data_IF_729656657234
#
_entry.id   IF_729656657234
#
_cell.length_a   1.000
_cell.length_b   1.000
_cell.length_c   1.000
_cell.angle_alpha   90.00
_cell.angle_beta   90.00
_cell.angle_gamma   90.00
#
_symmetry.space_group_name_H-M   'P 1'
#
loop_
_entity.id
_entity.type
_entity.pdbx_description
1 polymer ?
#
# COMPACT_ATOMS: atom_id res chain seq x y z
N UNK A 1 5.98 29.31 3.56
CA UNK A 1 5.55 27.86 4.29
C UNK A 1 7.37 27.07 5.23
N UNK A 2 7.36 27.21 6.29
CA UNK A 2 8.47 26.58 6.76
C UNK A 2 8.11 25.35 7.14
N UNK A 3 8.46 24.21 6.57
CA UNK A 3 8.15 22.75 6.50
C UNK A 3 8.76 22.05 7.90
N UNK A 4 8.42 21.41 8.63
CA UNK A 4 9.48 20.61 9.65
C UNK A 4 10.18 19.17 8.97
N UNK A 5 11.41 19.37 9.01
CA UNK A 5 12.26 18.48 8.81
C UNK A 5 11.95 17.14 9.57
N UNK A 6 11.53 15.64 8.95
CA UNK A 6 11.25 14.54 10.04
C UNK A 6 11.54 13.27 9.52
N UNK A 7 12.11 12.63 9.73
CA UNK A 7 11.86 10.66 9.38
C UNK A 7 10.86 10.21 9.51
N UNK A 8 10.74 9.45 8.60
CA UNK A 8 9.19 8.96 8.38
C UNK A 8 9.35 7.40 8.51
N UNK A 9 8.67 6.94 9.15
CA UNK A 9 8.69 5.29 9.35
C UNK A 9 7.48 4.95 8.90
N UNK A 10 7.24 3.80 7.87
CA UNK A 10 6.32 3.75 7.05
C UNK A 10 5.89 1.74 7.42
N UNK A 11 4.80 1.60 7.88
CA UNK A 11 4.31 0.41 8.63
C UNK A 11 3.44 -0.13 7.29
N UNK A 12 4.02 -1.29 6.49
CA UNK A 12 2.91 -2.47 6.54
C UNK A 12 2.75 -3.17 5.98
N UNK A 13 1.41 -3.74 7.06
CA UNK A 13 0.98 -5.07 7.80
C UNK A 13 1.00 -6.59 6.52
N UNK A 14 0.50 -5.93 5.21
CA UNK A 14 0.19 -7.14 4.57
C UNK A 14 1.22 -8.12 4.22
N UNK A 15 1.02 -9.23 3.95
CA UNK A 15 1.97 -10.18 3.79
C UNK A 15 2.58 -10.10 1.82
N UNK A 16 1.08 -10.03 1.84
CA UNK A 16 1.26 -9.90 -0.16
C UNK A 16 1.84 -8.96 -0.48
N UNK A 17 2.03 -7.32 -0.37
CA UNK A 17 2.86 -6.60 -0.18
C UNK A 17 4.22 -6.91 -0.33
N UNK A 18 4.72 -7.54 0.61
CA UNK A 18 5.95 -8.47 0.41
C UNK A 18 6.60 -9.50 -0.33
N UNK A 19 5.30 -10.37 -0.66
CA UNK A 19 5.71 -11.33 -1.66
C UNK A 19 5.45 -10.85 -2.67
N UNK A 20 5.33 -9.19 -3.76
CA UNK A 20 5.68 -8.99 -4.42
C UNK A 20 6.53 -8.14 -4.46
N UNK A 21 7.10 -7.91 -3.50
CA UNK A 21 8.47 -6.77 -3.14
C UNK A 21 9.57 -7.55 -2.92
N UNK A 22 9.13 -9.38 -2.74
CA UNK A 22 10.68 -10.36 -3.14
C UNK A 22 10.47 -11.04 -4.43
N UNK A 23 8.78 -10.42 -5.13
CA UNK A 23 8.67 -11.55 -6.74
C UNK A 23 8.70 -13.09 -5.97
N UNK A 24 7.62 -13.31 -5.00
CA UNK A 24 6.97 -14.72 -4.94
C UNK A 24 5.54 -14.29 -5.42
N UNK A 25 4.56 -13.29 -6.02
CA UNK A 25 3.47 -13.05 -6.18
C UNK A 25 3.47 -11.61 -7.39
N UNK A 26 3.06 -11.28 -8.35
CA UNK A 26 2.30 -10.20 -8.22
C UNK A 26 2.46 -8.82 -7.72
N UNK A 27 3.03 -7.26 -7.69
CA UNK A 27 2.62 -6.47 -7.13
C UNK A 27 1.13 -6.76 -6.67
N UNK A 28 0.66 -5.96 -5.26
CA UNK A 28 -0.09 -5.43 -5.19
C UNK A 28 -0.85 -3.78 -6.02
N UNK A 29 -2.09 -4.12 -5.95
CA UNK A 29 -2.83 -2.91 -6.80
C UNK A 29 -3.29 -1.99 -5.15
N UNK A 30 -3.60 -2.10 -4.12
CA UNK A 30 -4.46 -1.94 -2.96
C UNK A 30 -2.94 -2.13 -1.96
N UNK A 31 -3.22 -1.36 -1.14
CA UNK A 31 -2.43 -1.19 -0.18
C UNK A 31 -2.71 -0.42 1.33
N UNK A 32 -2.39 -0.64 2.26
CA UNK A 32 -3.03 0.37 3.57
C UNK A 32 -2.02 0.39 4.06
N UNK A 33 -0.98 1.87 4.57
CA UNK A 33 0.08 2.40 5.22
C UNK A 33 -0.49 2.91 6.30
N UNK A 34 0.20 2.50 7.57
CA UNK A 34 0.39 3.29 8.41
C UNK A 34 1.74 4.23 8.68
N UNK A 35 2.04 5.42 8.74
CA UNK A 35 3.39 6.26 9.20
C UNK A 35 3.18 6.65 10.48
N UNK A 36 4.96 6.44 10.79
CA UNK A 36 5.08 6.97 12.31
C UNK A 36 6.58 8.23 12.14
N UNK A 37 6.45 9.02 13.19
CA UNK A 37 7.89 9.38 13.58
C UNK A 37 8.22 8.68 14.62
N UNK A 38 9.85 8.79 14.61
CA UNK A 38 10.73 8.37 16.09
C UNK A 38 10.85 9.15 16.77
N UNK A 39 10.87 9.08 18.10
CA UNK A 39 11.38 9.99 18.93
C UNK A 39 12.45 8.48 19.64
N UNK A 40 13.05 9.40 20.47
CA UNK A 40 14.00 9.04 21.50
C UNK A 40 13.37 7.85 22.43
N UNK A 41 12.05 7.13 22.14
CA UNK A 41 11.83 6.41 23.61
C UNK A 41 10.49 5.16 22.76
N UNK A 42 9.90 5.70 21.45
CA UNK A 42 8.79 5.39 21.01
C UNK A 42 8.58 5.51 19.83
N UNK A 43 8.04 5.01 19.02
CA UNK A 43 7.35 5.61 17.29
C UNK A 43 5.76 5.49 17.47
N UNK A 44 6.10 7.36 17.25
CA UNK A 44 4.77 7.89 17.22
C UNK A 44 3.68 7.75 15.89
N UNK A 45 2.47 7.36 15.99
CA UNK A 45 1.65 7.11 14.89
C UNK A 45 1.48 8.53 14.30
N UNK A 46 1.51 9.03 13.12
CA UNK A 46 1.55 10.13 12.51
C UNK A 46 -0.43 10.12 11.95
N UNK A 47 -0.55 8.96 11.05
CA UNK A 47 -1.44 8.40 10.57
C UNK A 47 -1.56 6.83 9.76
N UNK A 48 -2.62 7.55 8.70
CA UNK A 48 -2.98 5.86 7.83
C UNK A 48 -3.51 6.47 6.87
N UNK A 49 -3.38 5.39 5.70
CA UNK A 49 -4.07 5.63 4.54
C UNK A 49 -4.36 4.23 3.65
N UNK A 50 -5.35 4.40 2.44
CA UNK A 50 -5.24 3.52 1.88
C UNK A 50 -4.72 3.93 0.58
N UNK A 51 -3.67 3.43 -0.25
CA UNK A 51 -2.89 3.50 -1.77
C UNK A 51 -3.46 2.79 -2.47
N UNK A 52 -4.47 3.19 -3.14
CA UNK A 52 -4.93 2.54 -4.66
C UNK A 52 -4.18 2.37 -5.83
N UNK A 53 -4.22 1.48 -7.33
CA UNK A 53 -4.10 1.91 -8.17
C UNK A 53 -4.38 2.21 -8.96
N UNK A 54 -4.32 2.31 -10.59
CA UNK A 54 -5.33 1.92 -11.81
C UNK A 54 -5.62 0.67 -12.17
N UNK A 55 -4.83 -0.36 -11.55
CA UNK A 55 -5.05 -1.76 -12.05
C UNK A 55 -6.17 -1.91 -11.02
N UNK A 56 -6.14 -1.50 -9.51
CA UNK A 56 -7.00 -1.63 -8.40
C UNK A 56 -8.76 -1.06 -8.55
N UNK A 57 -8.35 -0.01 -9.17
CA UNK A 57 -9.58 0.76 -9.03
C UNK A 57 -10.40 0.33 -10.72
N UNK A 58 -9.64 -0.12 -11.73
CA UNK A 58 -10.38 -0.66 -12.83
C UNK A 58 -10.97 -2.07 -12.81
N UNK A 59 -10.82 -2.89 -11.86
CA UNK A 59 -11.16 -4.20 -11.13
C UNK A 59 -12.67 -3.44 -10.42
N UNK A 60 -12.64 -2.58 -9.55
CA UNK A 60 -13.50 -2.51 -8.50
C UNK A 60 -14.73 -1.63 -9.72
N UNK A 61 -14.28 -1.15 -10.46
CA UNK A 61 -15.65 -0.59 -12.20
C UNK A 61 -16.49 -1.51 -12.62
N UNK A 62 -15.99 -2.70 -12.27
CA UNK A 62 -16.62 -4.01 -12.93
C UNK A 62 -18.19 -4.43 -11.74
N UNK A 63 -18.06 -4.28 -11.10
CA UNK A 63 -18.60 -4.48 -9.41
C UNK A 63 -19.89 -3.26 -9.89
N UNK A 64 -19.15 -1.67 -9.83
CA UNK A 64 -19.18 -0.51 -9.51
C UNK A 64 -20.49 -0.01 -10.66
N UNK A 65 -20.03 -0.49 -11.93
CA UNK A 65 -21.08 0.35 -13.11
C UNK A 65 -22.02 0.23 -13.20
N UNK A 66 -22.81 -0.77 -12.29
CA UNK A 66 -24.02 -1.27 -12.32
C UNK A 66 -24.95 -0.76 -11.26
N UNK A 67 -24.51 -0.34 -10.02
CA UNK A 67 -25.17 0.83 -8.52
C UNK A 67 -25.15 2.18 -9.11
N UNK A 68 -26.41 2.00 -9.18
CA UNK A 68 -26.50 3.58 -9.38
C UNK A 68 -26.51 4.93 -8.25
N UNK A 69 -26.14 4.28 -6.88
CA UNK A 69 -25.78 4.88 -6.06
C UNK A 69 -24.15 5.63 -6.15
N UNK A 70 -23.48 4.71 -6.86
CA UNK A 70 -22.33 4.83 -7.27
C UNK A 70 -21.80 5.60 -8.53
N UNK A 71 -22.65 5.92 -9.02
CA UNK A 71 -22.52 6.73 -10.48
C UNK A 71 -21.50 7.99 -10.39
N UNK A 72 -21.35 8.81 -9.15
CA UNK A 72 -20.72 9.80 -9.05
C UNK A 72 -19.26 9.34 -8.91
N UNK A 73 -18.73 8.67 -8.28
CA UNK A 73 -17.83 7.46 -7.83
C UNK A 73 -16.89 6.95 -9.02
N UNK A 74 -18.32 6.13 -9.78
CA UNK A 74 -17.17 5.45 -11.10
C UNK A 74 -16.95 6.72 -12.15
N UNK A 75 -17.91 8.37 -12.11
CA UNK A 75 -17.32 9.02 -13.12
C UNK A 75 -15.87 9.46 -12.35
N UNK A 76 -15.65 9.92 -11.23
CA UNK A 76 -14.26 9.82 -10.68
C UNK A 76 -13.25 8.80 -10.93
N UNK A 77 -13.66 7.67 -10.58
CA UNK A 77 -12.27 6.65 -11.27
C UNK A 77 -12.01 6.58 -12.92
N UNK A 78 -13.19 6.75 -13.67
CA UNK A 78 -12.77 6.89 -14.85
C UNK A 78 -12.03 7.92 -15.29
N UNK A 79 -12.01 9.33 -14.76
CA UNK A 79 -11.19 10.57 -15.09
C UNK A 79 -10.60 10.04 -14.43
N UNK A 80 -9.51 9.50 -13.18
CA UNK A 80 -8.33 9.22 -12.73
C UNK A 80 -7.81 7.95 -13.62
N UNK A 81 -8.51 7.27 -14.20
CA UNK A 81 -7.77 5.91 -14.83
C UNK A 81 -7.36 6.97 -16.47
N UNK A 82 -7.72 7.87 -16.57
CA UNK A 82 -7.32 8.60 -17.84
C UNK A 82 -6.23 9.49 -17.73
N UNK A 83 -6.16 9.83 -15.96
CA UNK A 83 -5.58 10.91 -16.18
C UNK A 83 -3.74 10.18 -15.81
N UNK A 84 -2.56 11.38 -14.95
CA UNK A 84 -1.67 10.77 -15.07
C UNK A 84 -1.10 11.21 -13.52
N UNK A 85 -2.18 12.09 -12.38
CA UNK A 85 -1.61 12.74 -11.41
C UNK A 85 -2.65 11.67 -10.12
N UNK A 86 -1.68 12.11 -8.69
CA UNK A 86 -2.25 11.92 -7.87
C UNK A 86 -3.78 12.29 -7.99
N UNK A 87 -4.42 11.22 -7.32
CA UNK A 87 -5.80 11.60 -6.98
C UNK A 87 -6.24 11.36 -5.24
N UNK A 88 -6.88 12.07 -4.60
CA UNK A 88 -7.46 12.29 -3.41
C UNK A 88 -8.91 11.78 -2.74
N UNK A 89 -9.44 10.51 -2.85
CA UNK A 89 -10.88 10.58 -2.48
C UNK A 89 -10.99 10.55 -0.65
N UNK A 90 -12.37 10.71 -0.36
CA UNK A 90 -12.13 11.36 0.98
C UNK A 90 -13.71 10.80 1.23
N UNK A 91 -13.78 10.37 2.48
CA UNK A 91 -14.81 9.90 2.96
C UNK A 91 -15.13 10.56 4.46
N UNK A 92 -16.36 11.13 4.54
CA UNK A 92 -16.82 11.89 5.44
C UNK A 92 -18.14 11.47 5.96
N UNK A 93 -18.15 11.44 7.56
CA UNK A 93 -18.97 11.31 8.66
C UNK A 93 -20.18 11.89 8.06
N UNK A 94 -21.37 11.71 8.77
CA UNK A 94 -22.59 12.59 8.90
C UNK A 94 -22.44 12.93 10.16
N UNK A 95 -22.72 14.43 10.29
CA UNK A 95 -22.95 14.88 11.63
C UNK A 95 -23.47 14.11 12.80
N UNK A 96 -24.61 13.57 12.67
CA UNK A 96 -25.41 12.15 13.36
C UNK A 96 -24.69 11.36 13.50
N UNK A 97 -23.98 10.80 12.79
CA UNK A 97 -23.32 9.33 12.80
C UNK A 97 -22.53 9.01 14.45
N UNK A 98 -22.81 7.78 14.48
CA UNK A 98 -22.41 7.23 16.68
C UNK A 98 -21.34 7.10 16.61
N UNK A 99 -20.19 7.03 15.54
CA UNK A 99 -18.88 6.81 15.40
C UNK A 99 -18.50 8.07 15.00
N UNK A 100 -19.10 9.51 14.71
CA UNK A 100 -18.09 10.08 13.81
C UNK A 100 -16.83 10.48 14.75
N UNK A 101 -15.81 10.86 13.51
CA UNK A 101 -15.03 10.74 13.31
C UNK A 101 -14.41 11.94 12.32
N UNK A 102 -13.34 13.19 13.11
CA UNK A 102 -12.48 13.98 11.97
C UNK A 102 -11.11 13.50 11.86
N UNK A 103 -10.36 13.32 10.85
CA UNK A 103 -8.89 13.05 11.04
C UNK A 103 -8.44 14.53 11.39
N UNK A 104 -7.04 14.60 12.60
CA UNK A 104 -6.79 15.47 13.12
C UNK A 104 -6.07 16.43 12.10
N UNK A 105 -5.75 16.31 10.83
CA UNK A 105 -4.77 17.09 9.93
C UNK A 105 -5.34 18.54 9.52
N UNK A 106 -4.55 19.35 9.66
CA UNK A 106 -5.59 21.22 10.00
C UNK A 106 -5.49 21.41 8.10
N UNK A 107 -4.84 20.94 7.48
CA UNK A 107 -5.09 21.25 6.19
C UNK A 107 -5.83 20.39 5.17
N UNK A 108 -6.82 19.20 5.48
CA UNK A 108 -7.46 18.76 4.69
C UNK A 108 -8.73 19.56 4.47
N UNK A 109 -9.32 19.05 3.50
CA UNK A 109 -10.72 19.66 2.63
C UNK A 109 -11.90 19.40 3.69
N UNK A 110 -12.69 19.98 3.65
CA UNK A 110 -13.81 19.78 4.54
C UNK A 110 -15.13 20.08 3.62
N UNK A 111 -15.70 19.09 3.89
CA UNK A 111 -17.58 19.11 2.77
C UNK A 111 -17.84 20.49 3.07
N UNK A 112 -19.68 20.16 2.71
CA UNK A 112 -20.10 21.58 2.90
C UNK A 112 -20.81 21.52 4.14
N UNK A 113 -20.65 20.35 5.07
CA UNK A 113 -20.91 20.90 6.38
C UNK A 113 -19.53 21.47 7.44
N UNK A 114 -18.85 21.50 6.44
CA UNK A 114 -17.58 22.41 7.10
C UNK A 114 -17.14 20.81 8.34
N UNK A 115 -17.00 19.45 7.86
CA UNK A 115 -16.62 18.44 8.42
C UNK A 115 -15.39 18.35 7.61
N UNK A 116 -14.10 17.71 8.45
CA UNK A 116 -13.38 16.71 7.67
C UNK A 116 -13.37 15.55 7.74
N UNK A 117 -12.70 14.90 6.47
CA UNK A 117 -13.00 13.49 6.13
C UNK A 117 -12.71 12.80 7.49
N UNK A 118 -12.75 11.63 7.86
CA UNK A 118 -12.74 10.01 8.60
C UNK A 118 -11.42 9.76 8.23
N UNK A 119 -11.50 9.47 6.61
CA UNK A 119 -10.28 8.61 5.96
C UNK A 119 -10.45 9.67 4.80
N UNK A 120 -9.10 9.07 4.37
CA UNK A 120 -8.89 8.98 2.68
C UNK A 120 -8.06 8.04 2.09
N UNK A 121 -8.45 7.92 0.94
CA UNK A 121 -7.64 7.45 -0.37
C UNK A 121 -6.62 8.13 -1.29
N UNK A 122 -5.58 7.35 -1.94
CA UNK A 122 -4.52 8.19 -2.67
C UNK A 122 -4.44 7.37 -3.91
N UNK A 123 -5.24 7.75 -4.86
CA UNK A 123 -5.73 7.27 -6.06
C UNK A 123 -3.85 7.30 -6.87
N UNK A 124 -3.02 6.24 -7.22
CA UNK A 124 -2.00 6.93 -7.63
C UNK A 124 -2.11 6.31 -8.92
N UNK A 125 -1.11 7.24 -9.98
CA UNK A 125 -1.57 6.70 -11.23
C UNK A 125 -0.36 5.43 -12.16
N UNK A 126 0.32 4.58 -10.65
CA UNK A 126 0.89 3.76 -11.25
C UNK A 126 -0.03 2.64 -11.54
N UNK A 127 -0.12 1.48 -12.10
CA UNK A 127 -0.41 -0.20 -12.05
C UNK A 127 -0.72 -0.76 -11.14
N UNK A 128 0.81 -0.68 -10.46
CA UNK A 128 0.93 -1.19 -9.32
C UNK A 128 2.10 -1.11 -7.83
N UNK A 129 1.59 -1.39 -7.10
CA UNK A 129 2.39 -0.39 -5.84
C UNK A 129 3.79 -1.50 -5.37
N UNK A 130 4.80 -0.44 -5.26
CA UNK A 130 5.80 -0.87 -4.92
C UNK A 130 7.01 0.09 -4.19
N UNK A 131 7.96 0.25 -3.93
CA UNK A 131 8.63 0.86 -2.92
C UNK A 131 8.72 2.36 -3.43
N UNK A 132 9.02 2.55 -4.04
CA UNK A 132 8.82 4.09 -5.03
C UNK A 132 7.67 4.42 -4.95
N UNK A 133 6.44 4.00 -5.30
CA UNK A 133 5.12 4.11 -5.07
C UNK A 133 4.74 4.96 -3.53
N UNK A 134 5.27 3.89 -2.64
CA UNK A 134 5.33 4.10 -1.63
C UNK A 134 5.70 5.53 -1.07
N UNK A 135 6.77 5.54 -1.36
CA UNK A 135 7.88 6.73 -1.06
C UNK A 135 6.47 7.94 -1.28
N UNK A 136 6.77 8.02 -2.41
CA UNK A 136 6.21 9.19 -3.53
C UNK A 136 4.39 9.26 -3.04
N UNK A 137 3.80 8.80 -2.32
CA UNK A 137 2.33 8.73 -1.65
C UNK A 137 2.94 9.38 -0.48
N UNK A 138 3.99 8.81 0.79
CA UNK A 138 4.47 9.14 1.98
C UNK A 138 4.91 11.01 1.92
N UNK A 139 5.64 11.22 1.12
CA UNK A 139 6.08 12.48 0.92
C UNK A 139 4.88 13.29 0.57
N UNK A 140 4.00 12.93 -0.35
CA UNK A 140 2.92 14.16 -0.54
C UNK A 140 1.87 14.30 0.87
N UNK A 141 1.64 12.96 1.49
CA UNK A 141 0.58 13.28 2.72
C UNK A 141 1.46 14.36 3.43
N UNK A 142 2.78 13.87 3.78
CA UNK A 142 3.64 14.43 4.59
C UNK A 142 3.09 16.04 4.54
N UNK A 143 4.25 16.44 3.26
CA UNK A 143 3.66 17.85 3.03
C UNK A 143 2.75 18.72 3.32
N UNK A 144 1.58 17.83 2.39
CA UNK A 144 0.33 18.34 2.16
C UNK A 144 -0.39 18.71 3.08
N UNK A 145 -0.76 17.27 4.17
CA UNK A 145 -1.79 17.40 4.50
C UNK A 145 -1.17 17.85 6.15
N UNK A 146 0.23 17.41 6.67
CA UNK A 146 0.79 17.44 8.20
C UNK A 146 2.14 18.64 8.27
N UNK A 147 2.33 19.45 7.34
CA UNK A 147 3.46 20.34 7.35
C UNK A 147 4.54 19.58 7.56
N UNK A 148 5.17 18.74 7.06
CA UNK A 148 5.95 17.76 7.42
C UNK A 148 7.16 17.73 5.74
N UNK A 149 8.23 18.27 6.27
CA UNK A 149 9.08 17.45 4.65
C UNK A 149 9.97 16.41 5.52
N UNK A 150 9.51 15.23 4.61
CA UNK A 150 9.92 14.02 4.70
C UNK A 150 11.26 13.45 4.31
N UNK A 151 12.38 13.69 5.24
CA UNK A 151 13.81 13.51 4.59
C UNK A 151 14.51 12.40 4.06
N UNK A 152 13.82 11.08 5.24
CA UNK A 152 14.26 9.97 5.02
C UNK A 152 12.70 9.20 5.57
N UNK A 153 12.93 7.97 4.46
CA UNK A 153 11.54 7.21 4.42
C UNK A 153 12.35 5.86 4.91
N UNK A 154 11.80 5.20 5.64
CA UNK A 154 12.30 3.91 5.63
C UNK A 154 11.33 3.03 6.38
N UNK A 155 11.14 1.48 5.82
CA UNK A 155 10.31 1.05 6.33
C UNK A 155 10.21 0.51 7.73
N UNK A 156 9.32 0.36 8.55
CA UNK A 156 8.74 0.26 10.02
C UNK A 156 8.70 -1.28 10.14
N UNK A 157 9.58 -1.99 10.91
CA UNK A 157 9.28 -4.09 10.91
C UNK A 157 9.42 -4.15 9.30
N UNK A 158 10.13 -3.81 8.66
CA UNK A 158 10.28 -4.60 7.24
C UNK A 158 10.19 -5.94 7.45
N UNK A 159 9.43 -6.72 6.66
CA UNK A 159 9.27 -7.80 6.23
C UNK A 159 10.46 -8.45 6.09
N UNK A 160 11.20 -9.74 6.26
CA UNK A 160 12.79 -10.08 5.32
C UNK A 160 11.99 -10.89 4.08
N UNK A 161 13.24 -11.01 3.12
CA UNK A 161 13.19 -12.12 2.47
C UNK A 161 12.88 -13.47 3.05
N UNK A 162 13.19 -13.89 4.28
CA UNK A 162 12.78 -15.17 4.95
C UNK A 162 11.65 -15.46 5.36
N UNK A 163 11.04 -14.62 6.01
CA UNK A 163 9.95 -14.58 6.95
C UNK A 163 8.59 -14.38 5.52
N UNK A 164 9.03 -13.34 4.12
CA UNK A 164 8.14 -13.29 3.54
C UNK A 164 8.17 -14.88 2.84
N UNK A 165 9.09 -15.52 2.94
CA UNK A 165 9.33 -16.97 1.79
C UNK A 165 8.78 -17.68 2.76
N UNK A 166 9.06 -18.07 4.07
CA UNK A 166 8.38 -18.84 4.77
C UNK A 166 6.85 -18.70 4.83
N UNK A 167 6.46 -17.61 4.84
CA UNK A 167 4.49 -16.99 4.98
C UNK A 167 4.16 -17.62 3.45
N UNK A 168 4.61 -17.25 2.49
CA UNK A 168 3.95 -17.26 1.01
C UNK A 168 3.82 -18.93 1.27
N UNK A 169 4.73 -19.82 1.61
CA UNK A 169 5.07 -21.23 1.39
C UNK A 169 4.37 -21.70 2.38
N UNK A 170 3.81 -21.26 3.83
CA UNK A 170 2.91 -21.70 4.13
C UNK A 170 0.98 -21.44 3.54
N UNK A 171 1.20 -20.34 3.30
CA UNK A 171 -0.19 -20.05 2.30
C UNK A 171 -0.42 -20.96 1.18
N UNK A 172 0.54 -21.14 0.33
CA UNK A 172 0.51 -22.43 -1.05
C UNK A 172 -0.10 -23.75 -0.10
N UNK A 173 0.84 -23.48 1.24
CA UNK A 173 0.28 -25.10 1.39
C UNK A 173 -1.10 -25.24 1.86
N UNK A 174 -1.87 -24.20 2.62
CA UNK A 174 -3.37 -24.43 2.57
C UNK A 174 -4.15 -24.77 1.91
N UNK A 175 -3.91 -24.19 0.12
CA UNK A 175 -4.86 -23.83 -0.30
C UNK A 175 -4.72 -25.55 -1.75
N UNK A 176 -3.23 -26.05 -1.15
CA UNK A 176 -2.73 -27.72 -2.25
C UNK A 176 -3.02 -28.45 -1.02
N UNK A 177 -3.69 -29.32 -1.42
CA UNK A 177 -3.25 -30.85 -0.68
C UNK A 177 -2.10 -31.29 -1.39
N UNK A 178 -1.03 -30.78 -1.88
CA UNK A 178 0.61 -30.83 -2.23
C UNK A 178 0.94 -31.70 -1.77
N UNK A 179 1.73 -32.77 -2.13
CA UNK A 179 3.08 -33.29 -1.30
C UNK A 179 4.34 -32.54 -1.94
N UNK A 180 4.26 -31.87 -2.50
CA UNK A 180 5.48 -30.97 -3.24
C UNK A 180 4.97 -29.72 -3.91
N UNK A 181 5.81 -28.63 -3.45
CA UNK A 181 5.40 -27.52 -3.57
C UNK A 181 6.80 -27.41 -5.08
N UNK A 182 5.97 -27.10 -5.84
CA UNK A 182 6.84 -26.39 -7.20
C UNK A 182 6.57 -25.64 -7.81
N UNK A 183 7.89 -24.76 -7.74
CA UNK A 183 8.24 -22.89 -8.08
C UNK A 183 7.97 -22.92 -9.49
N UNK A 184 7.62 -22.15 -10.18
CA UNK A 184 7.65 -21.72 -11.75
C UNK A 184 8.73 -21.13 -11.99
N UNK A 185 9.05 -21.31 -13.77
CA UNK A 185 10.69 -20.82 -14.06
C UNK A 185 10.48 -19.44 -14.17
N UNK A 186 9.26 -18.81 -14.25
CA UNK A 186 9.06 -17.10 -14.03
C UNK A 186 9.42 -16.71 -13.03
N UNK A 187 9.15 -17.67 -11.95
CA UNK A 187 9.21 -17.04 -10.09
C UNK A 187 10.75 -16.81 -10.02
N UNK A 188 11.40 -18.41 -10.94
CA UNK A 188 13.24 -18.38 -10.44
C UNK A 188 13.86 -17.18 -11.31
N UNK A 189 12.85 -16.93 -12.35
CA UNK A 189 13.96 -16.25 -13.15
C UNK A 189 13.37 -14.83 -13.05
N UNK A 190 12.82 -14.60 -12.40
CA UNK A 190 12.29 -13.03 -11.78
C UNK A 190 13.42 -13.19 -10.47
N UNK A 191 13.50 -14.15 -9.27
CA UNK A 191 14.10 -13.92 -8.32
C UNK A 191 15.84 -13.85 -8.73
N UNK A 192 15.97 -14.70 -9.93
CA UNK A 192 17.45 -14.84 -10.29
C UNK A 192 17.78 -13.09 -10.87
N UNK A 193 17.20 -12.60 -11.62
CA UNK A 193 17.19 -10.86 -11.75
C UNK A 193 17.13 -10.15 -10.59
N UNK A 194 16.53 -10.20 -9.90
CA UNK A 194 16.57 -9.71 -8.43
C UNK A 194 17.49 -9.47 -7.35
N UNK A 195 17.57 -10.91 -7.27
CA UNK A 195 19.09 -11.14 -6.44
C UNK A 195 20.42 -11.28 -6.77
N UNK A 196 20.11 -10.58 -8.14
CA UNK A 196 21.85 -11.29 -8.82
C UNK A 196 22.29 -12.59 -9.11
N UNK A 197 21.89 -13.97 -8.43
CA UNK A 197 21.99 -15.44 -8.39
C UNK A 197 21.79 -16.28 -9.14
N UNK A 198 22.57 -17.49 -9.02
CA UNK A 198 22.77 -18.49 -10.36
C UNK A 198 21.05 -19.22 -9.86
N UNK A 199 20.19 -20.17 -11.33
CA UNK A 199 19.17 -20.47 -10.63
C UNK A 199 19.24 -21.83 -9.30
N UNK A 200 20.11 -22.44 -9.32
CA UNK A 200 20.78 -23.33 -8.60
C UNK A 200 20.97 -22.35 -6.87
N UNK A 201 21.51 -21.27 -6.87
CA UNK A 201 21.70 -20.65 -5.40
C UNK A 201 20.00 -20.28 -5.18
N UNK A 202 18.89 -19.81 -5.92
CA UNK A 202 17.65 -19.51 -5.81
C UNK A 202 16.75 -20.67 -5.99
N UNK A 203 17.04 -21.61 -6.47
CA UNK A 203 16.39 -23.33 -5.47
C UNK A 203 16.85 -23.27 -4.54
N UNK A 204 18.24 -23.44 -3.91
CA UNK A 204 18.55 -23.52 -2.40
C UNK A 204 18.10 -22.98 -1.64
N UNK A 205 17.54 -21.39 -1.84
CA UNK A 205 16.96 -20.42 -0.82
C UNK A 205 15.80 -20.76 -0.92
N UNK A 206 14.91 -21.20 -1.59
CA UNK A 206 13.44 -21.58 -2.01
C UNK A 206 13.54 -23.17 -0.53
N UNK A 207 14.13 -23.97 -1.54
CA UNK A 207 14.11 -25.23 -0.59
C UNK A 207 14.71 -25.18 0.62
N UNK A 208 15.18 -24.05 1.00
CA UNK A 208 15.68 -24.58 2.42
C UNK A 208 14.36 -24.04 3.53
N UNK A 209 13.26 -23.26 2.87
CA UNK A 209 12.32 -22.99 3.58
C UNK A 209 10.76 -24.03 3.19
N UNK A 210 10.96 -24.92 2.63
CA UNK A 210 10.31 -26.22 2.69
C UNK A 210 10.46 -27.14 3.79
N UNK A 211 9.91 -26.91 4.88
CA UNK A 211 10.40 -28.11 5.29
C UNK A 211 8.83 -28.42 6.58
#
# INVERSE_FOLDING_TARGET
>A
MKYIEKNIYVEISSFNYWWGIYGFSDLEGWEDIVFYEKTDQDYIRLGSTCVCTKNYLRNGLEDLENDADELDFVVEIKEHLIGNEIHYHYYYDSPNDEDFFELPYEKLPKNEYNIKPRSFEIWHPDEVINQKTITECVKVICSRFLNIEAANIEYYEAVTFEEASASYLEEQSRWVSAKDIVFTDELIDNLMNKMSKTKDEILMILNKNIK
#
